data_IF_736464518146
#
_entry.id   IF_736464518146
#
_cell.length_a   1.000
_cell.length_b   1.000
_cell.length_c   1.000
_cell.angle_alpha   90.00
_cell.angle_beta   90.00
_cell.angle_gamma   90.00
#
_symmetry.space_group_name_H-M   'P 1'
#
loop_
_entity.id
_entity.type
_entity.pdbx_description
1 polymer ?
#
# COMPACT_ATOMS: atom_id res chain seq x y z
N UNK A 1 -20.41 8.35 19.45
CA UNK A 1 -20.32 10.23 20.03
C UNK A 1 -18.49 9.79 21.16
N UNK A 2 -17.72 10.75 20.63
CA UNK A 2 -16.60 10.76 21.30
C UNK A 2 -16.58 12.00 22.46
N UNK A 3 -16.67 11.46 23.18
CA UNK A 3 -15.97 12.39 24.55
C UNK A 3 -15.16 13.63 24.49
N UNK A 4 -15.57 14.76 25.23
CA UNK A 4 -14.50 15.81 24.90
C UNK A 4 -13.77 16.03 26.44
N UNK A 5 -12.83 15.73 26.88
CA UNK A 5 -12.31 16.29 28.52
C UNK A 5 -12.14 17.79 27.93
N UNK A 6 -12.45 18.83 29.33
CA UNK A 6 -11.98 19.49 29.28
C UNK A 6 -10.55 19.63 30.84
N UNK A 7 -9.65 20.39 29.52
CA UNK A 7 -7.83 20.46 30.05
C UNK A 7 -8.34 21.74 31.13
N UNK A 8 -7.20 21.35 31.95
CA UNK A 8 -7.31 22.96 32.89
C UNK A 8 -7.26 24.61 32.41
N UNK A 9 -7.14 24.77 31.05
CA UNK A 9 -6.92 25.79 30.33
C UNK A 9 -8.11 26.17 29.83
N UNK A 10 -9.12 25.03 29.50
CA UNK A 10 -10.21 25.41 28.53
C UNK A 10 -10.18 25.07 26.94
N UNK A 11 -8.71 24.31 26.88
CA UNK A 11 -8.50 23.90 25.60
C UNK A 11 -8.98 22.36 25.17
N UNK A 12 -10.16 22.20 24.54
CA UNK A 12 -10.68 21.08 24.19
C UNK A 12 -9.42 20.18 23.65
N UNK A 13 -8.68 19.18 23.71
CA UNK A 13 -7.70 18.48 23.46
C UNK A 13 -8.80 17.34 22.47
N UNK A 14 -8.28 16.93 21.84
CA UNK A 14 -9.15 15.66 20.79
C UNK A 14 -7.97 14.51 21.04
N UNK A 15 -9.38 13.84 21.84
CA UNK A 15 -8.50 12.30 22.63
C UNK A 15 -8.25 11.74 21.73
N UNK A 16 -6.99 10.40 22.33
CA UNK A 16 -6.68 9.39 21.55
C UNK A 16 -7.93 8.33 21.49
N UNK A 17 -8.37 7.82 20.22
CA UNK A 17 -9.37 6.87 20.21
C UNK A 17 -8.65 5.46 20.61
N UNK A 18 -9.74 5.09 20.60
CA UNK A 18 -8.95 3.38 21.30
C UNK A 18 -8.09 2.58 20.14
N UNK A 19 -6.93 1.32 21.01
CA UNK A 19 -5.63 1.29 20.39
C UNK A 19 -6.57 0.30 19.33
N UNK A 20 -7.94 -0.33 19.24
CA UNK A 20 -7.97 -1.26 17.86
C UNK A 20 -8.49 0.02 16.73
N UNK A 21 -9.11 1.02 16.80
CA UNK A 21 -9.44 2.48 16.54
C UNK A 21 -8.12 2.70 15.77
N UNK A 22 -6.85 2.67 16.79
CA UNK A 22 -5.67 3.41 16.14
C UNK A 22 -5.07 2.52 15.29
N UNK A 23 -5.12 1.06 15.32
CA UNK A 23 -4.43 0.04 14.44
C UNK A 23 -5.29 0.22 13.18
N UNK A 24 -6.14 -0.10 13.78
CA UNK A 24 -7.23 0.09 11.81
C UNK A 24 -6.84 1.30 11.06
N UNK A 25 -6.66 2.50 11.54
CA UNK A 25 -5.83 3.57 10.99
C UNK A 25 -5.10 3.78 10.64
N UNK A 26 -3.94 3.17 11.16
CA UNK A 26 -2.49 2.96 11.05
C UNK A 26 -2.21 1.93 10.07
N UNK A 27 -3.37 0.82 9.73
CA UNK A 27 -3.12 -0.37 8.85
C UNK A 27 -3.16 0.89 7.13
N UNK A 28 -2.37 0.20 6.16
CA UNK A 28 -2.68 0.96 4.78
C UNK A 28 -4.10 0.42 4.15
N UNK A 29 -4.67 -0.80 4.58
CA UNK A 29 -6.05 -0.55 3.65
C UNK A 29 -7.03 0.29 4.23
N UNK A 30 -6.69 1.22 5.40
CA UNK A 30 -7.58 2.20 5.71
C UNK A 30 -7.81 3.44 4.63
N UNK A 31 -8.49 3.85 3.83
CA UNK A 31 -8.55 5.01 3.39
C UNK A 31 -8.10 6.27 3.93
N UNK A 32 -7.31 7.40 3.25
CA UNK A 32 -7.14 8.21 3.98
C UNK A 32 -8.17 8.86 4.38
N UNK A 33 -8.96 9.58 3.98
CA UNK A 33 -10.54 9.97 4.21
C UNK A 33 -10.97 9.62 5.50
N UNK A 34 -10.49 7.83 5.55
CA UNK A 34 -11.31 7.57 6.87
C UNK A 34 -10.09 8.02 7.98
N UNK A 35 -8.71 8.17 7.81
CA UNK A 35 -7.89 8.68 8.88
C UNK A 35 -7.96 9.96 8.84
N UNK A 36 -8.39 10.89 7.69
CA UNK A 36 -8.54 12.19 8.57
C UNK A 36 -9.96 13.11 8.66
N UNK A 37 -10.92 11.75 8.87
CA UNK A 37 -12.21 11.58 9.60
C UNK A 37 -11.70 11.50 11.24
N UNK A 38 -10.92 10.28 11.53
CA UNK A 38 -10.45 9.99 12.51
C UNK A 38 -9.50 10.69 13.58
N UNK A 39 -8.61 11.74 12.25
CA UNK A 39 -8.03 13.17 13.31
C UNK A 39 -8.93 14.04 12.80
N UNK A 40 -10.00 14.49 12.88
CA UNK A 40 -11.14 15.82 12.80
C UNK A 40 -10.01 16.52 11.93
N UNK A 41 -9.40 15.90 10.56
CA UNK A 41 -9.18 17.11 9.61
C UNK A 41 -9.71 17.27 8.31
N UNK A 42 -9.75 18.25 7.76
CA UNK A 42 -9.82 18.01 6.09
C UNK A 42 -8.97 17.43 5.70
N UNK A 43 -9.44 17.28 4.30
CA UNK A 43 -8.44 16.59 3.39
C UNK A 43 -7.05 17.07 2.73
N UNK A 44 -7.16 18.80 2.74
CA UNK A 44 -6.05 19.47 2.70
C UNK A 44 -5.37 19.81 3.93
N UNK A 45 -5.98 19.95 5.07
CA UNK A 45 -4.79 19.56 6.45
C UNK A 45 -4.63 18.21 6.11
N UNK A 46 -4.78 17.19 5.75
CA UNK A 46 -4.68 16.03 6.36
C UNK A 46 -3.65 15.90 5.40
N UNK A 47 -3.27 16.17 4.08
CA UNK A 47 -2.37 16.38 3.16
C UNK A 47 -0.98 16.80 3.81
N UNK A 48 -1.27 18.47 3.77
CA UNK A 48 -0.05 19.03 4.29
C UNK A 48 0.05 18.48 5.70
N UNK A 49 -0.23 17.89 6.55
CA UNK A 49 0.35 17.30 7.82
C UNK A 49 0.83 15.94 7.85
N UNK A 50 0.57 15.27 6.66
CA UNK A 50 1.12 13.89 6.02
C UNK A 50 2.35 14.16 5.64
N UNK A 51 2.07 15.69 4.46
CA UNK A 51 3.44 15.78 3.64
C UNK A 51 4.63 16.42 4.83
N UNK A 52 4.02 17.08 5.95
CA UNK A 52 5.41 17.69 6.72
C UNK A 52 5.85 16.87 7.58
N UNK A 53 5.60 15.38 8.44
CA UNK A 53 5.78 14.57 8.86
C UNK A 53 6.81 13.57 8.18
N UNK A 54 6.40 13.54 6.81
CA UNK A 54 7.18 12.82 5.93
C UNK A 54 8.61 13.67 5.29
N UNK A 55 8.28 14.54 5.26
CA UNK A 55 9.25 15.37 5.04
C UNK A 55 10.32 15.37 5.98
N UNK A 56 9.63 15.45 7.56
CA UNK A 56 11.08 15.38 8.32
C UNK A 56 11.28 13.78 8.90
N UNK A 57 10.60 12.68 8.51
CA UNK A 57 10.77 11.74 8.40
C UNK A 57 12.22 10.98 7.20
N UNK A 58 11.75 11.41 6.17
CA UNK A 58 12.89 11.38 4.78
C UNK A 58 14.09 12.17 5.83
N UNK A 59 14.22 13.15 6.11
CA UNK A 59 15.02 14.55 6.66
C UNK A 59 15.40 13.30 8.10
N UNK A 60 15.29 12.55 8.14
CA UNK A 60 15.67 11.89 9.96
C UNK A 60 16.83 10.67 9.22
N UNK A 61 17.60 10.86 9.96
CA UNK A 61 18.62 9.52 9.33
C UNK A 61 17.62 8.03 9.82
N UNK A 62 16.73 7.89 9.64
CA UNK A 62 15.66 6.51 10.02
C UNK A 62 15.96 5.92 9.02
N UNK A 63 16.41 4.48 8.73
CA UNK A 63 16.43 3.62 8.08
C UNK A 63 15.09 2.83 7.68
N UNK A 64 14.66 3.09 6.59
CA UNK A 64 13.21 2.58 6.09
C UNK A 64 12.93 1.39 5.52
N UNK A 65 14.05 0.44 5.51
CA UNK A 65 14.64 -0.78 5.28
C UNK A 65 14.69 -2.00 6.28
N UNK A 66 14.70 -1.48 7.14
CA UNK A 66 14.34 -2.17 8.62
C UNK A 66 12.60 -1.97 8.88
N UNK A 67 11.89 -3.00 9.40
CA UNK A 67 10.40 -2.79 9.67
C UNK A 67 10.87 -2.09 10.81
N UNK A 68 9.36 -1.60 11.15
CA UNK A 68 8.92 -0.62 12.23
C UNK A 68 9.39 -1.41 13.53
N UNK A 69 9.14 -2.90 13.93
CA UNK A 69 9.23 -3.41 14.81
C UNK A 69 10.61 -3.12 14.93
N UNK A 70 11.64 -3.47 14.42
CA UNK A 70 12.65 -3.65 14.77
C UNK A 70 13.76 -2.12 14.31
N UNK A 71 13.00 -1.30 14.62
CA UNK A 71 13.86 0.28 14.59
C UNK A 71 14.03 0.39 15.93
N UNK A 72 15.26 1.24 16.53
CA UNK A 72 15.67 1.35 17.60
C UNK A 72 14.71 2.08 18.01
N UNK A 73 14.01 2.21 19.33
CA UNK A 73 12.92 2.95 20.44
C UNK A 73 13.37 4.02 20.78
N UNK A 74 14.64 4.14 20.98
CA UNK A 74 15.43 5.71 20.71
C UNK A 74 15.31 6.95 19.97
N UNK A 75 15.60 5.89 18.16
CA UNK A 75 15.74 7.43 17.14
C UNK A 75 13.90 7.41 17.37
N UNK A 76 13.33 6.81 17.22
CA UNK A 76 11.81 6.37 17.02
C UNK A 76 11.23 7.82 18.39
N UNK A 77 11.30 7.68 19.46
CA UNK A 77 10.94 8.40 20.06
C UNK A 77 11.63 9.43 19.91
N UNK A 78 13.09 10.76 19.53
CA UNK A 78 13.57 11.27 19.29
C UNK A 78 12.74 11.77 17.69
N UNK A 79 13.29 11.31 17.19
CA UNK A 79 12.15 11.97 15.89
C UNK A 79 10.58 11.93 16.12
N UNK A 80 9.39 11.45 16.81
CA UNK A 80 8.39 11.49 17.20
C UNK A 80 8.55 13.37 18.20
N UNK A 81 9.54 13.20 19.21
CA UNK A 81 9.81 14.12 19.27
C UNK A 81 10.13 15.90 18.77
N UNK A 82 10.91 15.50 17.85
CA UNK A 82 11.29 16.20 16.90
C UNK A 82 10.09 16.89 16.09
N UNK A 83 9.14 15.91 15.45
CA UNK A 83 8.15 16.07 15.34
C UNK A 83 7.46 17.19 15.74
N UNK A 84 6.78 16.64 17.15
CA UNK A 84 5.85 17.55 18.10
C UNK A 84 6.89 18.72 18.26
N UNK A 85 7.80 19.17 18.26
CA UNK A 85 8.24 20.25 17.96
C UNK A 85 7.87 21.47 17.43
N UNK A 86 8.09 20.56 15.91
CA UNK A 86 8.08 21.54 14.73
C UNK A 86 6.88 21.56 14.14
N UNK A 87 6.46 20.75 14.35
CA UNK A 87 4.44 20.62 13.83
C UNK A 87 3.55 20.98 14.85
N UNK A 88 3.32 22.35 15.25
CA UNK A 88 2.55 22.91 16.65
C UNK A 88 1.27 22.49 16.73
N UNK A 89 0.97 22.23 15.39
CA UNK A 89 -0.42 21.69 15.23
C UNK A 89 -0.73 19.98 15.93
N UNK A 90 -0.12 19.45 16.25
CA UNK A 90 -0.29 18.25 16.44
C UNK A 90 -0.56 18.59 18.53
N UNK A 91 -0.04 19.87 18.98
CA UNK A 91 -0.65 20.02 20.28
C UNK A 91 -2.17 19.90 20.62
N UNK A 92 -3.06 20.18 19.46
CA UNK A 92 -4.42 19.93 19.66
C UNK A 92 -4.40 18.09 20.06
N UNK A 93 -3.91 17.64 19.86
CA UNK A 93 -4.05 15.86 20.06
C UNK A 93 -3.48 15.77 21.77
N UNK A 94 -4.34 14.62 22.01
CA UNK A 94 -3.50 13.94 23.36
C UNK A 94 -2.49 13.20 22.69
N UNK A 95 -1.43 13.02 23.83
CA UNK A 95 -0.22 12.23 23.14
C UNK A 95 0.41 12.25 22.12
N UNK A 96 -0.23 13.45 21.40
CA UNK A 96 0.36 13.35 19.85
C UNK A 96 0.46 12.69 19.05
N UNK A 97 -0.60 11.30 19.36
CA UNK A 97 -1.32 10.14 18.53
C UNK A 97 -1.01 10.10 17.28
N UNK A 98 -1.54 11.65 16.43
CA UNK A 98 -1.35 11.41 15.05
C UNK A 98 -0.09 11.31 14.56
N UNK A 99 0.91 11.59 15.26
CA UNK A 99 2.33 11.21 14.75
C UNK A 99 2.97 9.87 14.58
N UNK A 100 1.96 9.35 15.46
CA UNK A 100 2.66 7.61 15.74
C UNK A 100 1.88 6.84 14.49
N UNK A 101 0.27 7.92 14.37
CA UNK A 101 0.05 7.04 12.80
C UNK A 101 0.24 7.33 11.68
N UNK A 102 0.87 8.44 11.30
CA UNK A 102 1.40 8.77 10.29
C UNK A 102 3.05 8.23 10.02
N UNK A 103 3.66 8.34 11.22
CA UNK A 103 5.01 7.34 11.11
C UNK A 103 4.89 5.96 10.53
N UNK A 104 3.82 5.46 11.48
CA UNK A 104 3.42 4.43 11.29
C UNK A 104 2.85 3.74 9.72
N UNK A 105 2.06 4.67 8.97
CA UNK A 105 1.50 4.00 7.60
C UNK A 105 2.86 4.47 6.68
N UNK A 106 4.02 5.26 6.81
CA UNK A 106 4.61 5.91 6.19
C UNK A 106 6.00 4.71 5.78
N UNK A 107 6.02 3.99 7.10
CA UNK A 107 6.67 2.49 7.18
C UNK A 107 6.12 1.34 6.33
N UNK A 108 5.03 1.52 7.11
CA UNK A 108 4.50 0.50 6.00
C UNK A 108 4.18 0.52 4.60
N UNK A 109 4.37 2.05 4.15
CA UNK A 109 4.18 2.21 2.59
C UNK A 109 5.49 1.32 2.12
N UNK A 110 6.61 2.11 2.66
CA UNK A 110 8.37 1.77 2.63
C UNK A 110 8.62 0.48 2.02
N UNK A 111 8.21 -0.47 3.79
CA UNK A 111 8.53 -1.56 3.35
C UNK A 111 8.16 -2.72 2.44
N UNK A 112 6.86 -1.80 2.12
CA UNK A 112 6.32 -2.87 0.61
C UNK A 112 7.27 -2.30 -0.46
N UNK A 113 7.65 -1.56 -0.97
CA UNK A 113 8.28 -0.59 -1.97
C UNK A 113 9.88 -1.85 -1.73
N UNK A 114 10.56 -1.85 -0.70
CA UNK A 114 11.24 -2.88 -0.38
C UNK A 114 11.43 -4.08 -0.92
N UNK A 115 10.31 -5.03 -0.50
CA UNK A 115 10.11 -5.87 -0.80
C UNK A 115 9.47 -6.40 -2.30
N UNK A 116 9.03 -5.18 -2.62
CA UNK A 116 8.72 -5.42 -4.13
C UNK A 116 10.14 -5.27 -5.34
N UNK A 117 11.17 -4.35 -4.38
CA UNK A 117 12.06 -4.64 -5.22
C UNK A 117 12.98 -5.45 -5.37
N UNK A 118 13.23 -6.57 -4.13
CA UNK A 118 13.77 -7.78 -4.24
C UNK A 118 13.45 -8.67 -4.98
N UNK A 119 12.05 -8.87 -5.22
CA UNK A 119 11.49 -9.44 -5.90
C UNK A 119 11.63 -9.24 -7.49
N UNK A 120 12.10 -8.21 -8.02
CA UNK A 120 12.54 -7.64 -9.16
C UNK A 120 14.15 -7.62 -9.67
N UNK A 121 14.87 -7.52 -8.79
CA UNK A 121 16.10 -7.75 -8.86
C UNK A 121 16.19 -9.34 -8.91
N UNK A 122 16.09 -10.13 -8.07
CA UNK A 122 16.23 -11.55 -7.84
C UNK A 122 15.96 -12.18 -9.18
N UNK A 123 15.07 -11.39 -10.11
CA UNK A 123 14.83 -11.60 -11.27
C UNK A 123 16.09 -11.21 -12.34
N UNK A 124 17.09 -10.76 -12.28
CA UNK A 124 17.34 -9.84 -13.27
C UNK A 124 19.27 -10.45 -13.12
N UNK A 125 19.36 -11.39 -12.19
CA UNK A 125 20.98 -11.31 -11.97
C UNK A 125 20.75 -13.16 -11.82
N UNK A 126 20.68 -13.89 -13.11
CA UNK A 126 21.10 -15.51 -13.23
C UNK A 126 21.30 -15.09 -14.80
N UNK A 127 22.53 -15.29 -15.07
CA UNK A 127 23.15 -15.53 -16.74
C UNK A 127 23.41 -16.97 -16.23
N UNK A 128 22.17 -17.57 -17.27
CA UNK A 128 22.68 -19.49 -17.56
C UNK A 128 23.64 -19.96 -17.30
N UNK A 129 24.98 -20.04 -16.52
CA UNK A 129 25.75 -21.13 -16.96
C UNK A 129 25.46 -22.67 -17.24
N UNK A 130 25.85 -23.01 -18.55
CA UNK A 130 25.04 -24.18 -19.05
C UNK A 130 25.57 -25.44 -18.22
N UNK A 131 24.22 -25.60 -17.20
CA UNK A 131 24.73 -26.85 -16.66
C UNK A 131 23.16 -27.30 -16.40
N UNK A 132 23.02 -28.28 -17.29
CA UNK A 132 21.74 -29.52 -17.22
C UNK A 132 20.92 -29.49 -15.55
N UNK A 133 19.70 -29.13 -15.91
CA UNK A 133 18.99 -29.48 -14.91
C UNK A 133 17.49 -28.63 -15.71
N UNK A 134 16.54 -29.37 -15.65
CA UNK A 134 15.24 -29.32 -16.70
C UNK A 134 14.58 -27.95 -15.36
N UNK A 135 14.47 -27.11 -15.75
CA UNK A 135 14.35 -26.17 -14.24
C UNK A 135 12.50 -25.33 -14.62
N UNK A 136 11.44 -25.48 -13.96
CA UNK A 136 10.62 -25.17 -13.77
C UNK A 136 10.68 -23.57 -13.78
N UNK A 137 11.42 -22.81 -14.23
CA UNK A 137 11.17 -21.27 -13.80
C UNK A 137 10.84 -20.93 -15.07
N UNK A 138 11.21 -21.23 -16.05
CA UNK A 138 11.24 -20.55 -17.59
C UNK A 138 9.66 -20.02 -17.83
N UNK A 139 9.08 -21.13 -17.63
CA UNK A 139 7.83 -21.05 -17.70
C UNK A 139 7.24 -19.77 -16.65
N UNK A 140 7.06 -19.48 -15.66
CA UNK A 140 6.71 -18.81 -14.51
C UNK A 140 7.01 -17.18 -15.34
N UNK A 141 8.19 -16.47 -15.88
CA UNK A 141 8.67 -15.22 -16.28
C UNK A 141 7.60 -15.05 -17.70
N UNK A 142 7.07 -16.23 -18.63
CA UNK A 142 6.14 -15.88 -19.65
C UNK A 142 4.63 -15.22 -18.91
N UNK A 143 4.29 -16.11 -18.37
CA UNK A 143 2.78 -15.35 -17.78
C UNK A 143 2.91 -14.25 -17.27
N UNK A 144 3.50 -13.90 -16.53
CA UNK A 144 3.92 -12.37 -16.21
C UNK A 144 3.93 -11.14 -17.14
N UNK A 145 4.59 -11.34 -18.41
CA UNK A 145 5.31 -11.08 -19.63
C UNK A 145 3.36 -10.65 -19.74
N UNK A 146 2.48 -11.67 -20.32
CA UNK A 146 1.32 -12.04 -21.17
C UNK A 146 0.51 -10.93 -20.17
N UNK A 147 0.30 -11.40 -18.75
CA UNK A 147 -0.75 -10.45 -17.79
C UNK A 147 0.06 -8.85 -18.10
N UNK A 148 1.49 -8.71 -17.97
CA UNK A 148 2.12 -7.30 -18.35
C UNK A 148 1.54 -6.63 -19.58
N UNK A 149 1.24 -7.44 -20.50
CA UNK A 149 1.47 -6.83 -21.70
C UNK A 149 -0.08 -6.59 -22.19
N UNK A 150 -1.16 -7.26 -21.60
CA UNK A 150 -2.88 -7.57 -21.53
C UNK A 150 -2.95 -5.96 -20.78
N UNK A 151 -2.21 -5.47 -19.76
CA UNK A 151 -2.80 -4.50 -18.85
C UNK A 151 -1.54 -3.11 -19.13
N UNK A 152 -0.94 -3.01 -19.99
CA UNK A 152 -0.33 -2.31 -20.81
C UNK A 152 -1.44 -1.87 -22.46
N UNK A 153 -1.91 -2.64 -22.85
CA UNK A 153 -3.09 -2.05 -23.66
C UNK A 153 -4.17 -1.92 -23.45
N UNK A 154 -4.11 -2.36 -22.44
CA UNK A 154 -5.76 -1.14 -21.60
C UNK A 154 -5.35 0.14 -20.82
N UNK A 155 -4.09 0.06 -20.70
CA UNK A 155 -3.68 0.97 -19.87
C UNK A 155 -3.74 1.22 -18.38
N UNK A 156 -4.30 -0.20 -17.76
CA UNK A 156 -4.01 -0.53 -16.51
C UNK A 156 -3.09 -0.98 -15.92
N UNK A 157 -2.25 -0.67 -15.97
CA UNK A 157 -0.78 -1.20 -15.67
C UNK A 157 -0.82 -1.55 -13.87
N UNK A 158 -1.20 -0.55 -13.42
CA UNK A 158 -1.56 0.12 -12.17
C UNK A 158 -2.39 -1.12 -10.83
N UNK A 159 -3.49 -1.96 -11.95
CA UNK A 159 -4.08 -3.33 -11.49
C UNK A 159 -2.91 -4.54 -11.29
N UNK A 160 -1.59 -4.81 -11.78
CA UNK A 160 -1.09 -5.68 -11.98
C UNK A 160 -1.01 -6.17 -10.68
N UNK A 161 -0.25 -5.54 -9.49
CA UNK A 161 -0.45 -5.88 -8.58
C UNK A 161 -1.31 -6.77 -7.46
N UNK A 162 -3.10 -6.08 -7.91
CA UNK A 162 -4.15 -6.66 -7.25
C UNK A 162 -4.32 -7.85 -8.01
N UNK A 163 -4.24 -7.87 -9.26
CA UNK A 163 -4.15 -9.42 -10.05
C UNK A 163 -3.30 -10.62 -9.72
N UNK A 164 -1.98 -10.22 -9.25
CA UNK A 164 -1.41 -11.10 -8.46
C UNK A 164 -1.60 -11.29 -7.54
N UNK A 165 -2.06 -10.60 -6.37
CA UNK A 165 -2.73 -11.32 -5.33
C UNK A 165 -4.20 -11.66 -5.25
N UNK A 166 -4.87 -11.61 -6.63
CA UNK A 166 -5.68 -12.67 -6.84
C UNK A 166 -5.42 -13.88 -7.05
N UNK A 167 -4.06 -14.28 -7.32
CA UNK A 167 -3.59 -15.51 -7.83
C UNK A 167 -3.07 -15.36 -9.28
N UNK A 168 -3.20 -14.59 -10.13
CA UNK A 168 -2.32 -14.56 -11.78
C UNK A 168 -0.64 -14.22 -11.52
N UNK A 169 -0.15 -14.91 -10.88
CA UNK A 169 1.62 -14.77 -10.78
C UNK A 169 2.08 -15.69 -11.80
N UNK A 170 1.51 -16.75 -12.39
CA UNK A 170 2.38 -17.60 -13.45
C UNK A 170 1.35 -17.88 -14.60
N UNK A 171 2.11 -18.50 -15.81
CA UNK A 171 1.56 -18.94 -17.15
C UNK A 171 0.34 -19.64 -16.44
N UNK A 172 0.65 -21.03 -16.02
CA UNK A 172 -0.84 -21.60 -15.57
C UNK A 172 -2.05 -21.21 -15.26
N UNK A 173 -1.59 -20.30 -13.90
CA UNK A 173 -2.86 -19.45 -13.90
C UNK A 173 -3.38 -18.35 -14.78
N UNK A 174 -2.66 -17.33 -15.16
CA UNK A 174 -2.70 -16.67 -16.27
C UNK A 174 -3.87 -17.55 -17.05
N UNK A 175 -3.19 -19.22 -17.83
CA UNK A 175 -3.59 -19.58 -18.72
C UNK A 175 -5.48 -20.01 -18.47
N UNK A 176 -5.40 -20.75 -17.19
CA UNK A 176 -6.33 -20.95 -16.43
C UNK A 176 -7.40 -20.00 -16.71
N UNK A 177 -7.34 -18.79 -16.05
CA UNK A 177 -8.29 -17.69 -15.87
C UNK A 177 -8.37 -17.40 -17.57
N UNK A 178 -7.83 -17.22 -18.22
CA UNK A 178 -7.91 -17.13 -20.31
C UNK A 178 -9.13 -18.23 -20.14
N UNK A 179 -8.84 -19.25 -20.05
CA UNK A 179 -9.51 -20.42 -20.27
C UNK A 179 -11.50 -20.57 -19.80
N UNK A 180 -10.97 -19.21 -18.48
CA UNK A 180 -12.82 -19.81 -17.74
C UNK A 180 -13.54 -19.22 -18.89
N UNK A 181 -14.76 -19.32 -18.65
CA UNK A 181 -16.19 -18.79 -19.35
C UNK A 181 -16.12 -17.18 -19.12
N UNK A 182 -16.54 -16.61 -20.05
CA UNK A 182 -16.57 -14.93 -20.03
C UNK A 182 -17.02 -14.57 -18.78
N UNK A 183 -18.70 -15.24 -18.97
CA UNK A 183 -18.69 -14.72 -17.30
C UNK A 183 -18.26 -14.79 -16.31
N UNK A 184 -17.32 -16.21 -15.85
CA UNK A 184 -16.35 -16.19 -14.59
C UNK A 184 -15.23 -15.38 -14.80
N UNK A 185 -14.88 -14.89 -16.13
CA UNK A 185 -13.38 -14.09 -16.13
C UNK A 185 -14.07 -12.98 -15.84
N UNK A 186 -15.32 -12.16 -16.05
CA UNK A 186 -15.96 -10.58 -15.70
C UNK A 186 -15.69 -10.63 -14.46
N UNK A 187 -16.48 -11.78 -13.59
CA UNK A 187 -16.84 -11.85 -12.39
C UNK A 187 -15.91 -11.88 -11.25
N UNK A 188 -14.68 -12.96 -11.51
CA UNK A 188 -13.18 -12.86 -10.89
C UNK A 188 -12.55 -11.37 -11.19
N UNK A 189 -12.77 -10.39 -12.18
CA UNK A 189 -12.32 -9.51 -12.20
C UNK A 189 -12.51 -8.69 -11.30
N UNK A 190 -14.06 -8.61 -11.14
CA UNK A 190 -14.79 -7.50 -10.35
C UNK A 190 -14.83 -8.07 -9.20
N UNK A 191 -14.32 -8.87 -8.82
CA UNK A 191 -14.08 -9.45 -7.50
C UNK A 191 -12.78 -9.16 -7.04
N UNK A 192 -11.94 -9.36 -8.20
CA UNK A 192 -10.56 -9.48 -7.45
C UNK A 192 -9.65 -7.40 -7.38
N UNK A 193 -10.28 -6.96 -8.35
CA UNK A 193 -9.99 -5.28 -8.65
C UNK A 193 -11.48 -4.88 -7.43
N UNK A 194 -11.98 -5.00 -6.80
CA UNK A 194 -12.92 -4.13 -5.98
C UNK A 194 -12.35 -3.61 -5.11
N UNK A 195 -12.63 -1.79 -5.30
CA UNK A 195 -11.85 -0.81 -4.56
C UNK A 195 -10.62 -1.00 -5.07
N UNK A 196 -10.61 -1.31 -6.12
CA UNK A 196 -8.75 -0.78 -7.15
C UNK A 196 -9.11 -0.47 -8.42
N UNK A 197 -9.84 -0.89 -8.66
CA UNK A 197 -10.58 -0.53 -10.45
C UNK A 197 -11.76 0.06 -10.42
N UNK A 198 -12.04 1.15 -12.07
CA UNK A 198 -13.40 1.45 -11.68
C UNK A 198 -14.00 0.34 -12.87
N UNK A 199 -15.11 0.73 -13.12
CA UNK A 199 -16.17 -0.40 -13.93
C UNK A 199 -15.64 -0.88 -14.98
N UNK A 200 -15.32 0.49 -15.90
CA UNK A 200 -14.95 0.76 -17.52
C UNK A 200 -13.54 0.43 -17.73
N UNK A 201 -12.53 -0.04 -16.62
CA UNK A 201 -11.37 -0.20 -16.51
C UNK A 201 -11.44 -1.93 -16.74
N UNK A 202 -12.37 -2.40 -15.67
CA UNK A 202 -12.74 -4.00 -15.33
C UNK A 202 -13.13 -4.58 -17.07
N UNK A 203 -14.13 -3.89 -17.59
CA UNK A 203 -14.74 -4.13 -18.95
C UNK A 203 -13.59 -3.94 -20.07
N UNK A 204 -12.82 -2.79 -20.24
CA UNK A 204 -11.77 -2.64 -21.23
C UNK A 204 -11.02 -4.11 -21.01
N UNK A 205 -10.29 -4.21 -19.63
CA UNK A 205 -9.57 -5.94 -19.40
C UNK A 205 -10.57 -6.92 -19.71
N UNK A 206 -11.70 -7.09 -19.42
CA UNK A 206 -11.96 -8.27 -19.87
C UNK A 206 -12.64 -7.94 -21.65
N UNK A 207 -12.49 -7.28 -22.02
CA UNK A 207 -12.51 -7.01 -23.41
C UNK A 207 -11.26 -7.61 -24.13
N UNK A 208 -10.49 -7.04 -23.69
CA UNK A 208 -8.86 -7.56 -23.78
C UNK A 208 -8.31 -8.84 -23.92
N UNK A 209 -8.93 -9.70 -23.07
CA UNK A 209 -8.65 -10.80 -22.80
C UNK A 209 -9.49 -11.81 -24.21
N UNK A 210 -10.44 -11.38 -24.43
CA UNK A 210 -10.88 -11.96 -25.88
C UNK A 210 -9.72 -12.19 -27.29
N UNK A 211 -9.15 -10.53 -27.22
CA UNK A 211 -8.35 -10.90 -28.24
C UNK A 211 -6.61 -11.98 -27.86
N UNK A 212 -6.77 -12.26 -26.84
CA UNK A 212 -5.94 -13.41 -26.45
C UNK A 212 -6.34 -14.55 -26.70
N UNK A 213 -7.35 -15.19 -26.82
CA UNK A 213 -8.37 -16.41 -27.27
C UNK A 213 -7.58 -17.20 -28.91
N UNK A 214 -7.26 -16.00 -29.57
CA UNK A 214 -7.27 -16.41 -30.63
C UNK A 214 -5.63 -16.26 -31.59
#
# INVERSE_FOLDING_TARGET
MVSRCPTENGNTRIKKPSDHVLRAISERAASMANVYKAMKLSGTEGRLLFKQVKDMMINSKIDFDTPLVMQKKTELKKLKKQISKNVPYFNRYEDHWPVDVIMERHFHYHSRLSTNQIVVEHLSTHEPEAGTTKSTATTNLEGLGRLHHLLASTNTFHLSLALMRAGLTDTQQFQNFLNMPSCARKSFLSFSLQGYAEPHEIDAIHAATKNLED
#
